data_IF_479653998901
#
_entry.id   IF_479653998901
#
_cell.length_a   1.000
_cell.length_b   1.000
_cell.length_c   1.000
_cell.angle_alpha   90.00
_cell.angle_beta   90.00
_cell.angle_gamma   90.00
#
_symmetry.space_group_name_H-M   'P 1'
#
loop_
_entity.id
_entity.type
_entity.pdbx_description
1 polymer ?
#
# COMPACT_ATOMS: atom_id res chain seq x y z
N UNK A 1 26.38 4.35 -2.60
CA UNK A 1 27.54 4.21 -4.19
C UNK A 1 27.23 5.42 -4.73
N UNK A 2 28.91 5.66 -5.41
CA UNK A 2 28.80 6.27 -6.82
C UNK A 2 28.40 6.03 -7.83
N UNK A 3 27.76 6.98 -8.43
CA UNK A 3 26.79 6.61 -9.82
C UNK A 3 27.51 7.18 -10.94
N UNK A 4 28.24 8.06 -10.99
CA UNK A 4 28.94 8.89 -12.07
C UNK A 4 29.34 7.69 -12.77
N UNK A 5 29.33 8.27 -14.07
CA UNK A 5 29.89 7.16 -15.09
C UNK A 5 29.50 5.91 -15.41
N UNK A 6 29.10 5.11 -14.23
CA UNK A 6 28.28 4.00 -14.48
C UNK A 6 27.31 3.63 -15.19
N UNK A 7 27.63 2.32 -16.13
CA UNK A 7 26.09 2.11 -16.89
C UNK A 7 25.23 1.09 -16.32
N UNK A 8 23.83 2.07 -16.24
CA UNK A 8 23.01 1.14 -15.54
C UNK A 8 21.87 1.01 -16.37
N UNK A 9 21.35 -0.34 -16.13
CA UNK A 9 20.23 -0.93 -16.77
C UNK A 9 18.95 -0.56 -15.89
N UNK A 10 17.78 0.03 -16.36
CA UNK A 10 16.65 -0.01 -15.71
C UNK A 10 15.71 -1.17 -16.06
N UNK A 11 15.12 -1.81 -15.48
CA UNK A 11 14.28 -2.79 -16.12
C UNK A 11 12.78 -2.61 -15.62
N UNK A 12 11.93 -2.19 -16.39
CA UNK A 12 10.85 -2.19 -16.26
C UNK A 12 10.32 -0.17 -16.19
N UNK A 13 9.52 0.01 -17.35
CA UNK A 13 8.68 1.57 -17.60
C UNK A 13 7.62 1.82 -17.40
N UNK A 14 6.96 1.16 -15.98
CA UNK A 14 6.48 1.85 -14.53
C UNK A 14 7.07 3.39 -14.43
N UNK A 15 5.89 3.49 -13.18
CA UNK A 15 6.79 4.70 -12.21
C UNK A 15 7.94 4.39 -11.41
N UNK A 16 7.78 3.44 -10.86
CA UNK A 16 9.14 3.25 -10.20
C UNK A 16 10.48 3.22 -11.20
N UNK A 17 10.21 2.52 -12.47
CA UNK A 17 11.56 2.22 -13.24
C UNK A 17 11.88 3.48 -13.89
N UNK A 18 10.64 4.93 -14.36
CA UNK A 18 11.04 5.74 -14.59
C UNK A 18 11.63 6.70 -14.09
N UNK A 19 11.38 7.04 -12.47
CA UNK A 19 11.52 7.60 -11.35
C UNK A 19 13.39 7.17 -11.23
N UNK A 20 13.54 6.05 -10.94
CA UNK A 20 14.69 5.77 -10.91
C UNK A 20 16.05 6.13 -12.31
N UNK A 21 15.52 5.92 -13.45
CA UNK A 21 16.42 6.12 -14.41
C UNK A 21 15.94 7.76 -14.54
N UNK A 22 15.87 8.55 -13.93
CA UNK A 22 15.92 9.89 -14.02
C UNK A 22 16.67 10.16 -12.72
N UNK A 23 16.36 9.75 -11.60
CA UNK A 23 17.59 9.80 -10.36
C UNK A 23 19.17 9.57 -10.99
N UNK A 24 18.98 8.48 -11.54
CA UNK A 24 20.24 8.13 -11.99
C UNK A 24 21.09 8.80 -13.11
N UNK A 25 20.24 9.76 -13.90
CA UNK A 25 20.56 10.30 -15.42
C UNK A 25 21.00 11.75 -14.52
N UNK A 26 20.55 12.20 -13.41
CA UNK A 26 20.75 13.44 -12.59
C UNK A 26 22.17 13.12 -12.00
N UNK A 27 22.71 11.67 -11.34
CA UNK A 27 23.53 11.22 -10.84
C UNK A 27 25.03 10.90 -11.81
N UNK A 28 24.82 11.18 -12.57
CA UNK A 28 25.63 11.23 -14.23
C UNK A 28 25.80 10.02 -14.30
N UNK A 29 24.88 9.16 -14.34
CA UNK A 29 25.05 7.80 -14.64
C UNK A 29 24.98 7.70 -16.34
N UNK A 30 25.67 6.66 -16.52
CA UNK A 30 24.52 6.00 -18.53
C UNK A 30 23.66 5.69 -18.39
N UNK A 31 22.69 5.88 -18.68
CA UNK A 31 21.14 5.08 -18.36
C UNK A 31 20.59 4.44 -19.47
N UNK A 32 20.24 3.11 -19.48
CA UNK A 32 19.26 2.53 -20.27
C UNK A 32 18.21 2.13 -19.43
N UNK A 33 17.17 2.92 -19.36
CA UNK A 33 15.67 2.21 -19.54
C UNK A 33 14.86 1.23 -20.67
N UNK A 34 14.58 0.11 -20.14
CA UNK A 34 14.49 -1.23 -20.93
C UNK A 34 12.80 -1.53 -20.42
N UNK A 35 12.13 -2.01 -21.62
CA UNK A 35 10.66 -2.93 -20.99
C UNK A 35 11.24 -3.87 -22.37
N UNK A 36 10.19 -4.55 -21.94
CA UNK A 36 9.96 -6.20 -22.88
C UNK A 36 8.86 -5.58 -23.57
N UNK A 37 7.72 -4.83 -22.99
CA UNK A 37 6.88 -4.37 -24.45
C UNK A 37 6.49 -3.07 -24.34
N UNK A 38 6.10 -2.82 -25.37
CA UNK A 38 5.94 -1.69 -25.97
C UNK A 38 5.61 -0.73 -25.09
N UNK A 39 5.86 0.45 -24.86
CA UNK A 39 5.29 1.23 -24.33
C UNK A 39 5.17 2.72 -24.56
N UNK A 40 4.25 3.15 -24.63
CA UNK A 40 3.82 4.47 -24.77
C UNK A 40 3.90 5.64 -23.49
N UNK A 41 4.71 6.88 -23.51
CA UNK A 41 5.13 7.72 -22.63
C UNK A 41 4.12 8.66 -22.88
N UNK A 42 3.52 8.84 -21.80
CA UNK A 42 3.44 11.10 -21.89
C UNK A 42 4.56 11.56 -22.83
N UNK A 43 3.92 12.25 -22.97
CA UNK A 43 5.00 13.42 -24.46
C UNK A 43 6.00 14.16 -22.93
N UNK A 44 5.65 14.52 -21.87
CA UNK A 44 6.31 15.17 -20.89
C UNK A 44 6.76 14.65 -20.06
N UNK A 45 6.57 13.19 -20.06
CA UNK A 45 7.59 11.96 -19.33
C UNK A 45 8.59 11.61 -20.10
N UNK A 46 8.22 11.60 -21.43
CA UNK A 46 9.51 11.48 -22.55
C UNK A 46 10.06 11.95 -22.35
N UNK A 47 9.76 13.25 -23.10
CA UNK A 47 10.83 14.76 -22.74
C UNK A 47 11.81 14.49 -21.56
N UNK A 48 11.12 14.47 -20.34
CA UNK A 48 12.28 14.31 -19.38
C UNK A 48 13.29 14.10 -19.30
N UNK A 49 13.12 12.50 -19.52
CA UNK A 49 13.89 11.14 -19.57
C UNK A 49 14.74 11.41 -20.80
N UNK A 50 14.71 11.70 -21.90
CA UNK A 50 15.66 12.39 -22.89
C UNK A 50 16.41 13.73 -22.97
N UNK A 51 16.03 14.85 -22.54
CA UNK A 51 16.24 15.46 -22.22
C UNK A 51 17.52 15.29 -20.46
N UNK A 52 16.98 14.36 -20.15
CA UNK A 52 18.17 13.92 -18.98
C UNK A 52 19.52 12.90 -19.66
N UNK A 53 18.80 12.65 -20.61
CA UNK A 53 19.91 12.06 -21.16
C UNK A 53 19.86 10.10 -21.12
N UNK A 54 18.64 9.47 -21.09
CA UNK A 54 18.26 8.33 -20.93
C UNK A 54 18.01 7.83 -22.23
N UNK A 55 18.82 6.70 -22.65
CA UNK A 55 18.20 5.47 -23.27
C UNK A 55 17.09 4.76 -23.41
N UNK A 56 16.19 5.21 -24.23
CA UNK A 56 15.14 4.45 -23.86
C UNK A 56 14.82 3.09 -25.08
N UNK A 57 14.76 2.17 -24.53
CA UNK A 57 14.18 0.97 -25.31
C UNK A 57 13.05 0.21 -25.00
N UNK A 58 11.85 0.52 -25.86
CA UNK A 58 10.96 -0.16 -25.55
C UNK A 58 10.53 -1.51 -26.66
N UNK A 59 9.77 -2.82 -26.08
CA UNK A 59 9.35 -3.54 -27.08
C UNK A 59 10.44 -4.90 -27.32
N UNK A 60 11.39 -4.92 -26.68
CA UNK A 60 12.43 -5.65 -27.00
C UNK A 60 13.32 -6.02 -25.99
N UNK A 61 13.70 -7.29 -25.41
CA UNK A 61 14.30 -7.09 -24.11
C UNK A 61 15.46 -8.44 -24.50
N UNK A 62 16.85 -8.19 -25.14
CA UNK A 62 17.99 -9.11 -25.42
C UNK A 62 19.12 -9.30 -24.49
N UNK A 63 19.89 -10.26 -24.36
CA UNK A 63 21.21 -10.45 -23.06
C UNK A 63 21.87 -9.00 -24.22
N UNK A 64 22.47 -8.41 -25.04
CA UNK A 64 23.44 -7.38 -25.81
C UNK A 64 22.97 -6.11 -24.28
N UNK A 65 21.59 -6.05 -23.86
CA UNK A 65 21.20 -4.74 -22.91
C UNK A 65 22.25 -4.79 -22.18
N UNK A 66 22.83 -6.22 -21.55
CA UNK A 66 23.64 -6.55 -20.41
C UNK A 66 25.08 -6.00 -20.93
N UNK A 67 25.74 -6.10 -22.06
CA UNK A 67 26.91 -5.52 -21.98
C UNK A 67 27.43 -4.17 -21.96
N UNK A 68 28.62 -4.71 -20.90
CA UNK A 68 29.15 -3.58 -20.15
C UNK A 68 28.70 -2.98 -19.07
N UNK A 69 27.02 -2.81 -18.39
CA UNK A 69 26.16 -2.85 -17.65
C UNK A 69 27.22 -3.27 -16.09
N UNK A 70 26.81 -2.09 -14.79
CA UNK A 70 27.58 -2.15 -13.78
C UNK A 70 26.59 -3.10 -13.01
N UNK A 71 25.16 -2.19 -12.92
CA UNK A 71 23.97 -3.11 -11.99
C UNK A 71 22.78 -2.59 -12.78
N UNK A 72 21.99 -3.25 -12.30
CA UNK A 72 20.64 -3.45 -12.93
C UNK A 72 19.63 -2.73 -11.75
N UNK A 73 19.04 -1.80 -12.03
CA UNK A 73 17.62 -1.61 -10.94
C UNK A 73 16.41 -2.55 -11.74
N UNK A 74 16.10 -2.82 -10.94
CA UNK A 74 14.93 -3.73 -11.05
C UNK A 74 13.33 -3.38 -10.66
N UNK A 75 12.60 -2.94 -11.23
CA UNK A 75 11.02 -2.67 -11.12
C UNK A 75 10.70 -3.40 -10.25
N UNK A 76 9.05 -3.60 -9.47
CA UNK A 76 8.47 -4.38 -8.65
C UNK A 76 7.89 -5.57 -9.42
N UNK A 77 7.12 -5.17 -10.24
CA UNK A 77 6.25 -5.95 -11.58
C UNK A 77 7.32 -7.11 -12.04
N UNK A 78 8.99 -7.19 -12.13
CA UNK A 78 9.11 -7.94 -13.12
C UNK A 78 10.21 -9.07 -12.31
N UNK A 79 9.98 -10.00 -13.09
CA UNK A 79 10.22 -11.64 -11.72
C UNK A 79 11.34 -11.51 -12.11
N UNK A 80 12.24 -12.05 -11.27
CA UNK A 80 13.69 -12.42 -11.22
C UNK A 80 14.18 -13.93 -11.74
N UNK A 81 13.09 -14.27 -12.44
CA UNK A 81 12.92 -15.93 -13.28
C UNK A 81 13.20 -15.66 -14.79
N UNK A 82 13.04 -13.95 -15.29
CA UNK A 82 13.30 -14.05 -16.43
C UNK A 82 14.54 -13.79 -17.31
N UNK A 83 14.68 -13.89 -18.35
CA UNK A 83 15.65 -14.89 -18.89
C UNK A 83 17.15 -13.54 -18.98
N UNK A 84 16.87 -12.38 -19.02
CA UNK A 84 17.59 -11.43 -19.00
C UNK A 84 18.16 -11.22 -17.34
N UNK A 85 17.41 -11.19 -16.66
CA UNK A 85 17.68 -11.11 -15.15
C UNK A 85 18.89 -12.34 -14.52
N UNK A 86 18.27 -13.84 -15.31
CA UNK A 86 19.16 -14.93 -14.82
C UNK A 86 20.44 -14.98 -15.47
N UNK A 87 20.52 -14.34 -16.61
CA UNK A 87 21.60 -14.06 -17.70
C UNK A 87 22.80 -12.49 -16.57
N UNK A 88 22.14 -11.78 -16.49
CA UNK A 88 22.74 -10.76 -15.59
C UNK A 88 23.43 -11.87 -14.16
N UNK A 89 22.47 -12.70 -13.67
CA UNK A 89 23.14 -13.17 -12.41
C UNK A 89 23.98 -13.89 -12.74
N UNK A 90 24.21 -14.92 -13.72
CA UNK A 90 25.48 -15.60 -14.19
C UNK A 90 26.44 -14.98 -14.85
N UNK A 91 26.33 -13.46 -15.27
CA UNK A 91 27.57 -12.71 -15.55
C UNK A 91 28.10 -12.00 -14.04
N UNK A 92 26.88 -12.36 -12.98
CA UNK A 92 27.97 -11.60 -11.33
C UNK A 92 27.34 -9.95 -11.90
N UNK A 93 26.59 -9.87 -12.61
CA UNK A 93 25.67 -8.20 -12.47
C UNK A 93 25.12 -8.15 -11.12
N UNK A 94 25.10 -6.93 -10.82
CA UNK A 94 24.37 -6.66 -9.38
C UNK A 94 22.79 -6.02 -9.97
N UNK A 95 21.89 -6.91 -9.22
CA UNK A 95 20.66 -6.49 -9.82
C UNK A 95 20.36 -6.28 -8.21
N UNK A 96 19.42 -5.19 -8.12
CA UNK A 96 18.72 -5.13 -7.32
C UNK A 96 17.54 -3.80 -7.47
N UNK A 97 16.42 -3.14 -6.20
CA UNK A 97 15.54 -2.80 -6.35
C UNK A 97 15.53 -1.55 -6.44
N UNK A 98 15.02 -0.63 -7.02
CA UNK A 98 14.81 1.04 -6.59
C UNK A 98 15.16 1.49 -5.14
N UNK A 99 14.19 0.56 -4.32
CA UNK A 99 14.73 0.66 -2.56
C UNK A 99 15.94 0.95 -2.58
N UNK A 100 17.19 -0.06 -3.19
CA UNK A 100 18.64 0.53 -3.03
C UNK A 100 19.17 1.44 -3.53
N UNK A 101 18.24 2.01 -4.99
CA UNK A 101 19.00 3.45 -5.40
C UNK A 101 17.98 4.61 -4.20
N UNK A 102 16.95 4.70 -4.04
CA UNK A 102 16.58 5.60 -2.87
C UNK A 102 17.60 5.55 -1.69
N UNK A 103 17.87 4.21 -1.07
CA UNK A 103 18.67 4.12 0.30
C UNK A 103 20.11 4.71 -0.18
N UNK A 104 20.83 5.04 -1.10
CA UNK A 104 22.09 4.97 -1.59
C UNK A 104 22.06 6.98 -1.57
N UNK A 105 21.04 7.43 -2.37
CA UNK A 105 20.28 9.03 -2.82
C UNK A 105 19.76 9.31 -1.36
N UNK A 106 19.41 8.83 -0.36
CA UNK A 106 18.58 9.48 0.44
C UNK A 106 19.27 9.98 1.68
N UNK A 107 19.53 11.42 2.19
CA UNK A 107 20.10 12.32 2.51
C UNK A 107 19.74 12.13 4.53
N UNK A 108 18.52 11.84 4.37
CA UNK A 108 17.55 11.50 5.75
C UNK A 108 17.26 10.31 5.73
N UNK A 109 17.11 10.27 7.27
CA UNK A 109 16.54 9.17 7.75
C UNK A 109 15.39 8.27 7.10
N UNK A 110 15.40 7.31 6.68
CA UNK A 110 13.75 6.66 6.13
C UNK A 110 13.19 5.42 7.39
N UNK A 111 12.20 5.64 6.83
CA UNK A 111 10.98 4.92 7.67
C UNK A 111 10.21 3.92 6.77
N UNK A 112 10.45 2.54 7.05
CA UNK A 112 10.16 1.73 5.99
C UNK A 112 8.83 0.69 6.79
N UNK A 113 7.52 1.01 5.88
CA UNK A 113 6.20 0.28 6.58
C UNK A 113 6.02 -1.30 5.52
N UNK A 114 5.99 -2.48 5.85
CA UNK A 114 5.31 -3.00 5.37
C UNK A 114 3.96 -4.08 5.89
N UNK A 115 3.75 -5.08 5.25
CA UNK A 115 2.64 -5.77 5.57
C UNK A 115 1.70 -6.78 4.42
N UNK A 116 1.01 -7.64 4.73
CA UNK A 116 0.13 -7.59 3.71
C UNK A 116 -0.95 -6.95 3.54
N UNK A 117 -1.54 -6.10 4.27
CA UNK A 117 -2.87 -5.23 4.49
C UNK A 117 -1.98 -4.55 5.29
N UNK A 118 -3.03 -2.81 5.58
CA UNK A 118 -2.82 -1.91 6.11
C UNK A 118 -1.44 -0.69 5.98
N UNK A 119 -0.45 -1.19 5.09
CA UNK A 119 0.32 -0.62 4.29
C UNK A 119 -0.30 1.09 4.41
N UNK A 120 -0.93 1.23 3.59
CA UNK A 120 -0.95 2.66 3.03
C UNK A 120 -1.95 3.46 4.35
N UNK A 121 -2.56 2.80 5.23
CA UNK A 121 -3.25 3.25 6.32
C UNK A 121 -2.02 4.14 7.09
N UNK A 122 -1.32 3.15 7.39
CA UNK A 122 -0.24 3.19 8.24
C UNK A 122 0.79 4.26 7.91
N UNK A 123 1.27 4.07 6.47
CA UNK A 123 2.07 4.73 5.84
C UNK A 123 1.77 6.34 5.70
N UNK A 124 0.51 6.37 5.22
CA UNK A 124 0.09 8.11 5.46
C UNK A 124 -0.27 8.22 7.04
N UNK A 125 -0.73 7.69 8.10
CA UNK A 125 -1.06 8.56 9.55
C UNK A 125 0.72 8.63 9.99
N UNK A 126 1.44 8.02 9.55
CA UNK A 126 3.31 7.91 10.17
C UNK A 126 3.55 9.07 9.19
N UNK A 127 3.18 9.51 8.29
CA UNK A 127 3.51 10.30 7.37
C UNK A 127 3.15 11.71 8.40
N UNK A 128 1.99 11.72 8.25
CA UNK A 128 1.22 12.80 9.53
C UNK A 128 1.75 13.48 10.69
N UNK A 129 2.04 12.06 11.48
CA UNK A 129 2.32 12.34 12.57
C UNK A 129 4.08 12.82 12.58
N UNK A 130 4.39 12.38 11.84
CA UNK A 130 6.34 13.18 11.38
C UNK A 130 6.20 14.62 10.79
N UNK A 131 5.13 14.79 9.97
CA UNK A 131 4.90 16.04 9.35
C UNK A 131 4.42 17.05 10.47
N UNK A 132 3.27 16.76 11.67
CA UNK A 132 3.44 17.56 12.95
C UNK A 132 4.55 18.14 13.77
N UNK A 133 5.27 17.41 13.95
CA UNK A 133 6.82 18.14 14.32
C UNK A 133 7.30 19.29 13.61
N UNK A 134 6.97 19.38 12.40
CA UNK A 134 7.62 20.20 11.82
C UNK A 134 8.88 20.29 11.31
N UNK A 135 9.09 18.99 11.15
CA UNK A 135 10.18 18.31 10.15
C UNK A 135 9.99 18.17 8.76
N UNK A 136 10.65 18.75 8.01
CA UNK A 136 10.44 18.13 6.41
C UNK A 136 10.10 16.51 6.56
N UNK A 137 8.87 15.93 5.63
CA UNK A 137 9.04 14.98 5.01
C UNK A 137 8.01 14.29 3.81
N UNK A 138 8.89 13.61 3.39
CA UNK A 138 8.11 13.36 2.08
C UNK A 138 8.03 11.61 2.46
N UNK A 139 7.26 11.08 1.54
CA UNK A 139 6.68 9.45 0.86
C UNK A 139 6.73 9.11 -0.46
N UNK A 140 6.89 7.99 -0.49
CA UNK A 140 7.87 7.54 -1.44
C UNK A 140 7.20 6.09 -1.25
N UNK A 141 7.39 4.86 -2.56
CA UNK A 141 7.59 3.31 -3.07
C UNK A 141 6.31 2.99 -3.61
N UNK A 142 5.66 1.96 -2.73
CA UNK A 142 4.16 1.42 -3.26
C UNK A 142 2.78 2.67 -3.29
N UNK A 143 2.86 3.68 -2.75
CA UNK A 143 2.07 4.93 -3.48
C UNK A 143 3.08 6.26 -2.89
N UNK A 144 2.23 7.20 -4.01
CA UNK A 144 3.08 8.65 -3.89
C UNK A 144 3.66 8.59 -5.48
N UNK A 145 5.19 9.43 -4.96
CA UNK A 145 6.61 9.01 -6.63
C UNK A 145 6.75 8.15 -5.92
N UNK A 146 7.64 7.87 -7.06
CA UNK A 146 8.78 6.45 -6.79
C UNK A 146 9.54 6.98 -5.84
N UNK A 147 10.05 5.86 -4.94
CA UNK A 147 10.92 5.89 -3.95
C UNK A 147 11.92 6.67 -4.17
N UNK A 148 12.79 6.58 -5.72
CA UNK A 148 14.15 7.06 -5.72
C UNK A 148 14.11 8.93 -5.98
N UNK A 149 12.74 9.06 -7.00
CA UNK A 149 12.59 10.57 -6.61
C UNK A 149 12.28 11.24 -5.53
N UNK A 150 11.37 10.72 -4.30
CA UNK A 150 10.96 11.29 -2.71
C UNK A 150 12.58 11.05 -2.40
N UNK A 151 13.46 10.00 -2.40
CA UNK A 151 14.66 10.17 -1.32
C UNK A 151 15.71 11.39 -2.45
N UNK A 152 15.67 11.51 -3.20
CA UNK A 152 16.53 12.32 -3.95
C UNK A 152 16.09 13.93 -3.98
N UNK A 153 15.17 13.90 -3.75
CA UNK A 153 14.34 15.53 -3.11
C UNK A 153 14.21 15.56 -1.65
N UNK A 154 14.57 15.03 -0.94
CA UNK A 154 14.95 14.41 0.38
C UNK A 154 15.47 15.96 1.08
N UNK A 155 15.12 16.59 1.20
CA UNK A 155 16.47 17.63 2.21
C UNK A 155 16.84 17.19 3.55
N UNK A 156 17.86 17.30 4.15
CA UNK A 156 18.89 17.13 5.16
C UNK A 156 17.58 17.76 6.56
N UNK A 157 17.77 16.74 7.30
CA UNK A 157 17.35 16.86 8.72
C UNK A 157 15.65 16.44 8.60
N UNK A 158 15.44 15.96 7.78
CA UNK A 158 13.83 15.41 7.67
C UNK A 158 13.35 13.97 7.46
N UNK A 159 12.74 13.14 7.02
CA UNK A 159 12.05 11.86 6.98
C UNK A 159 11.45 11.89 6.34
N UNK A 160 12.10 10.39 5.21
CA UNK A 160 11.41 9.69 4.09
C UNK A 160 10.75 8.51 4.60
N UNK A 161 9.35 8.63 4.23
CA UNK A 161 8.47 7.49 4.62
C UNK A 161 8.09 6.81 3.61
N UNK A 162 8.41 5.33 3.76
CA UNK A 162 8.69 4.60 2.57
C UNK A 162 7.04 3.49 2.42
N UNK A 163 6.44 3.20 1.82
CA UNK A 163 5.40 2.36 1.59
C UNK A 163 6.23 1.21 0.62
N UNK A 164 6.57 -0.23 1.51
CA UNK A 164 7.21 -1.25 0.76
C UNK A 164 6.55 -2.31 0.51
N UNK A 165 6.22 -3.00 -0.91
CA UNK A 165 6.05 -4.20 -0.88
C UNK A 165 6.91 -5.18 -0.70
N UNK A 166 6.72 -6.29 -0.79
CA UNK A 166 7.39 -8.02 -0.97
C UNK A 166 8.58 -8.10 -1.71
N UNK A 167 7.65 -7.61 -3.40
CA UNK A 167 8.63 -7.20 -4.56
C UNK A 167 9.88 -6.63 -4.53
N UNK A 168 9.31 -5.26 -3.90
CA UNK A 168 10.39 -4.53 -3.65
C UNK A 168 11.71 -4.49 -2.69
N UNK A 169 11.26 -5.80 -1.46
CA UNK A 169 12.57 -5.96 -0.54
C UNK A 169 13.54 -7.13 -0.88
N UNK A 170 12.93 -7.60 -2.30
CA UNK A 170 13.17 -9.09 -2.88
C UNK A 170 14.60 -8.97 -2.88
N UNK A 171 15.19 -8.07 -3.67
CA UNK A 171 16.45 -7.42 -3.93
C UNK A 171 16.98 -6.54 -3.21
N UNK A 172 16.57 -6.01 -2.00
CA UNK A 172 17.36 -5.38 -1.40
C UNK A 172 18.64 -6.13 -0.60
N UNK A 173 19.67 -5.08 -0.41
CA UNK A 173 21.05 -5.50 0.10
C UNK A 173 21.67 -4.83 1.11
N UNK A 174 21.39 -3.67 0.91
CA UNK A 174 22.43 -3.01 2.03
C UNK A 174 21.19 -1.41 3.03
N UNK A 175 20.04 -1.63 2.26
CA UNK A 175 19.05 -0.67 2.82
C UNK A 175 18.82 -1.03 4.38
N UNK A 176 18.75 -0.04 5.12
CA UNK A 176 18.85 -0.01 6.43
C UNK A 176 17.78 1.08 7.16
N UNK A 177 16.66 0.76 7.05
CA UNK A 177 15.98 2.12 7.54
C UNK A 177 16.18 2.38 8.89
N UNK A 178 15.95 3.45 9.42
CA UNK A 178 16.17 4.05 10.74
C UNK A 178 14.98 3.15 11.78
N UNK A 179 13.41 3.02 11.24
CA UNK A 179 12.61 2.60 11.39
C UNK A 179 11.79 1.30 10.42
N UNK A 180 11.24 0.42 10.80
CA UNK A 180 10.68 -0.90 9.99
C UNK A 180 9.60 -0.90 11.08
N UNK A 181 8.30 -1.15 10.16
CA UNK A 181 7.18 -1.61 10.68
C UNK A 181 6.61 -2.63 9.32
N UNK A 182 6.60 -3.84 10.41
CA UNK A 182 5.78 -5.32 9.62
C UNK A 182 4.77 -5.06 10.47
N UNK A 183 3.07 -5.40 9.66
CA UNK A 183 1.71 -5.29 10.34
C UNK A 183 1.60 -6.49 10.37
N UNK A 184 1.30 -7.39 9.43
CA UNK A 184 0.83 -8.91 9.51
C UNK A 184 1.26 -9.33 7.83
N UNK A 185 1.15 -11.05 7.82
CA UNK A 185 1.30 -11.88 7.52
C UNK A 185 0.37 -12.41 6.49
N UNK A 186 -0.54 -12.30 6.13
CA UNK A 186 -1.80 -13.20 5.38
C UNK A 186 -1.41 -14.13 3.90
N UNK A 187 -1.86 -14.91 3.76
CA UNK A 187 -1.98 -15.41 2.46
C UNK A 187 -2.63 -14.16 1.34
N UNK A 188 -1.31 -14.49 0.40
CA UNK A 188 -1.56 -13.34 -0.90
C UNK A 188 0.01 -13.40 -1.89
N UNK A 189 -0.02 -12.92 -3.08
CA UNK A 189 1.06 -13.31 -3.81
C UNK A 189 1.48 -14.57 -3.96
N UNK A 190 0.79 -15.58 -3.56
CA UNK A 190 2.17 -17.28 -3.61
C UNK A 190 2.08 -17.53 -5.32
N UNK A 191 1.60 -16.94 -6.01
CA UNK A 191 2.08 -17.00 -7.77
C UNK A 191 3.47 -16.92 -7.82
N UNK A 192 3.90 -15.58 -7.06
CA UNK A 192 4.86 -15.34 -7.44
C UNK A 192 6.07 -15.90 -6.05
N UNK A 193 6.24 -15.82 -4.55
CA UNK A 193 6.51 -16.28 -3.93
C UNK A 193 6.35 -17.75 -3.46
N UNK A 194 5.80 -18.41 -4.02
CA UNK A 194 5.58 -20.38 -3.87
C UNK A 194 5.02 -20.78 -2.31
N UNK A 195 5.31 -19.93 -1.52
CA UNK A 195 5.49 -20.69 -0.25
C UNK A 195 4.80 -19.23 0.99
N UNK A 196 4.57 -19.23 2.22
CA UNK A 196 4.25 -18.76 2.58
C UNK A 196 5.10 -17.92 3.43
N UNK A 197 6.39 -19.03 3.94
CA UNK A 197 7.60 -19.26 4.05
C UNK A 197 8.26 -18.20 3.58
N UNK A 198 8.37 -18.06 2.00
CA UNK A 198 9.17 -17.42 0.90
C UNK A 198 8.55 -16.31 1.51
N UNK A 199 7.54 -15.80 1.43
CA UNK A 199 6.34 -14.51 1.41
C UNK A 199 6.58 -13.65 3.16
N UNK A 200 6.84 -14.19 3.57
CA UNK A 200 7.07 -13.92 4.74
C UNK A 200 8.56 -13.70 5.43
N UNK A 201 9.59 -14.11 4.49
CA UNK A 201 10.50 -14.05 4.48
C UNK A 201 10.94 -12.24 3.72
N UNK A 202 10.61 -12.55 2.74
CA UNK A 202 10.50 -11.51 1.99
C UNK A 202 10.22 -10.21 2.42
N UNK A 203 9.13 -9.84 3.28
CA UNK A 203 8.59 -8.71 3.50
C UNK A 203 10.30 -8.68 5.60
N UNK A 204 10.27 -9.46 5.72
CA UNK A 204 10.99 -9.92 6.96
C UNK A 204 12.40 -8.97 6.26
N UNK A 205 12.90 -9.16 5.03
CA UNK A 205 13.76 -8.32 4.54
C UNK A 205 14.12 -6.91 4.66
N UNK A 206 13.08 -5.96 5.14
CA UNK A 206 13.32 -4.41 5.36
C UNK A 206 13.83 -4.40 7.07
N UNK A 207 14.15 -4.98 7.31
CA UNK A 207 14.48 -5.13 8.79
C UNK A 207 15.97 -5.47 9.30
N UNK A 208 16.53 -6.65 7.83
CA UNK A 208 17.83 -7.43 7.62
C UNK A 208 18.83 -6.95 8.14
N UNK A 209 19.67 -5.70 7.68
CA UNK A 209 20.39 -4.72 7.69
C UNK A 209 20.26 -4.03 9.19
N UNK A 210 19.14 -4.03 9.40
CA UNK A 210 19.22 -3.31 11.10
C UNK A 210 19.97 -3.28 12.37
N UNK A 211 20.98 -2.81 12.97
CA UNK A 211 21.68 -2.70 14.09
C UNK A 211 20.79 -1.98 15.82
N UNK A 212 21.40 -2.37 16.71
CA UNK A 212 20.99 -1.68 17.75
C UNK A 212 20.33 -0.30 18.01
N UNK A 213 20.89 0.19 16.84
CA UNK A 213 20.45 1.70 16.82
C UNK A 213 19.11 2.17 16.50
N UNK A 214 18.64 1.03 15.33
CA UNK A 214 17.56 0.95 14.94
C UNK A 214 16.11 0.46 15.48
N UNK A 215 15.20 0.41 14.83
CA UNK A 215 13.99 0.02 15.62
C UNK A 215 13.19 -0.94 14.72
N UNK A 216 12.60 -1.95 15.02
CA UNK A 216 11.57 -2.58 14.38
C UNK A 216 10.15 -3.11 15.20
N UNK A 217 9.31 -2.54 14.09
CA UNK A 217 7.57 -3.03 14.94
C UNK A 217 7.41 -3.98 14.21
N UNK A 218 6.93 -4.94 15.23
CA UNK A 218 6.26 -6.49 14.68
C UNK A 218 4.98 -6.25 15.54
N UNK A 219 3.64 -6.89 14.97
CA UNK A 219 2.64 -7.52 15.63
C UNK A 219 2.96 -8.64 16.19
N UNK A 220 2.78 -9.00 17.19
CA UNK A 220 2.47 -9.77 18.41
C UNK A 220 0.84 -10.93 17.98
N UNK A 221 0.01 -10.18 17.68
CA UNK A 221 -0.95 -10.61 17.53
C UNK A 221 -1.32 -11.42 16.14
N UNK A 222 -0.24 -11.75 15.18
CA UNK A 222 0.26 -12.24 13.94
C UNK A 222 1.13 -12.94 14.78
N UNK A 223 0.90 -14.59 14.11
CA UNK A 223 2.21 -15.60 14.53
C UNK A 223 3.06 -15.38 13.73
N UNK A 224 3.34 -15.19 12.50
CA UNK A 224 4.44 -15.26 11.38
C UNK A 224 5.33 -14.00 11.85
N UNK A 225 4.43 -12.85 12.00
CA UNK A 225 5.13 -11.45 12.69
C UNK A 225 6.02 -11.47 13.66
N UNK A 226 4.93 -11.96 14.52
CA UNK A 226 5.63 -12.49 16.01
C UNK A 226 7.35 -13.43 16.02
N UNK A 227 7.22 -14.51 14.88
CA UNK A 227 7.94 -15.71 14.69
C UNK A 227 9.44 -14.67 14.20
N UNK A 228 8.97 -13.44 13.44
CA UNK A 228 10.06 -12.87 12.83
C UNK A 228 11.27 -11.81 14.41
N UNK A 229 10.72 -12.04 15.26
CA UNK A 229 11.30 -11.46 16.51
C UNK A 229 13.00 -11.61 16.64
N UNK A 230 12.54 -13.60 16.27
CA UNK A 230 14.07 -13.68 16.93
C UNK A 230 15.73 -13.50 15.51
N UNK A 231 14.92 -13.07 14.62
CA UNK A 231 15.78 -12.54 13.68
C UNK A 231 16.17 -11.31 13.32
N UNK A 232 15.50 -10.23 14.56
CA UNK A 232 15.49 -8.90 14.13
C UNK A 232 16.97 -8.23 15.61
N UNK A 233 17.99 -7.58 15.02
CA UNK A 233 19.49 -7.59 15.47
C UNK A 233 18.93 -5.60 16.04
N UNK A 234 18.18 -5.33 15.54
CA UNK A 234 17.56 -3.96 16.42
C UNK A 234 16.67 -3.75 17.34
N UNK A 235 16.28 -2.70 17.69
CA UNK A 235 15.22 -2.69 19.57
C UNK A 235 14.18 -2.72 18.63
N UNK A 236 13.73 -4.38 19.24
CA UNK A 236 11.89 -4.42 18.60
C UNK A 236 10.70 -3.83 19.67
N UNK A 237 9.78 -2.94 19.09
CA UNK A 237 8.65 -2.66 19.28
C UNK A 237 7.51 -3.23 19.35
N UNK A 238 7.14 -4.08 20.17
CA UNK A 238 5.69 -5.09 19.78
C UNK A 238 4.65 -4.34 19.86
N UNK A 239 3.24 -4.69 19.08
CA UNK A 239 2.27 -3.79 18.98
C UNK A 239 1.24 -5.49 19.20
N UNK A 240 0.52 -5.06 20.21
CA UNK A 240 -0.88 -5.98 20.55
C UNK A 240 -2.42 -5.43 21.00
N UNK A 241 -3.19 -5.99 20.22
CA UNK A 241 -4.58 -5.49 21.04
C UNK A 241 -4.69 -6.94 21.89
N UNK A 242 -4.23 -7.69 22.38
CA UNK A 242 -4.99 -9.04 23.22
C UNK A 242 -4.00 -8.56 24.14
N UNK A 243 -2.76 -8.04 24.33
CA UNK A 243 -2.17 -8.28 25.62
C UNK A 243 -0.94 -7.18 26.08
N UNK A 244 -0.72 -6.93 27.28
CA UNK A 244 0.45 -5.60 27.29
C UNK A 244 2.21 -6.18 27.01
N UNK A 245 2.36 -5.11 26.18
CA UNK A 245 3.65 -5.31 25.82
C UNK A 245 4.78 -4.60 26.91
N UNK A 246 6.06 -5.03 26.54
CA UNK A 246 7.27 -4.78 27.78
C UNK A 246 7.62 -3.06 26.26
N UNK A 247 7.74 -3.11 25.73
CA UNK A 247 8.28 -1.82 24.84
C UNK A 247 7.43 -2.18 23.33
N UNK A 248 7.11 -0.74 23.15
CA UNK A 248 5.83 -0.67 21.74
C UNK A 248 4.75 0.16 21.44
N UNK A 249 3.57 -0.60 21.28
CA UNK A 249 2.19 -0.25 21.66
C UNK A 249 1.09 -1.20 22.34
N UNK A 250 0.10 -1.20 23.08
CA UNK A 250 -1.22 -2.01 23.56
C UNK A 250 -2.61 -1.18 23.47
N UNK A 251 -3.45 -1.98 23.10
CA UNK A 251 -4.68 -1.59 23.49
C UNK A 251 -5.03 -2.55 24.66
N UNK A 252 -5.90 -1.42 25.35
CA UNK A 252 -6.72 -2.12 26.62
C UNK A 252 -7.56 -1.08 27.24
N UNK A 253 -8.76 -2.05 27.51
CA UNK A 253 -9.98 -1.26 27.45
C UNK A 253 -10.35 -0.59 26.13
N UNK A 254 -10.41 0.41 25.93
CA UNK A 254 -10.77 1.75 25.43
C UNK A 254 -9.58 2.56 25.04
N UNK A 255 -8.43 2.45 25.45
CA UNK A 255 -7.35 3.30 25.30
C UNK A 255 -5.96 2.36 24.82
N UNK A 256 -5.34 3.36 23.19
CA UNK A 256 -4.25 2.95 23.06
C UNK A 256 -2.97 3.48 24.00
N UNK A 257 -1.94 2.40 24.37
CA UNK A 257 -0.83 2.80 25.38
C UNK A 257 0.27 2.76 24.40
N UNK A 258 1.54 3.45 24.34
CA UNK A 258 2.52 3.29 24.16
C UNK A 258 4.01 2.94 24.98
N UNK A 259 4.38 1.91 25.30
CA UNK A 259 5.03 1.70 26.12
C UNK A 259 6.90 1.80 25.57
N UNK A 260 7.62 1.86 26.76
CA UNK A 260 8.70 2.10 26.88
C UNK A 260 9.09 1.57 27.85
N UNK A 261 10.76 0.80 27.82
CA UNK A 261 11.60 0.22 28.52
C UNK A 261 10.30 -0.18 29.73
N UNK A 262 9.66 -0.75 30.05
CA UNK A 262 8.23 -1.24 30.50
C UNK A 262 7.00 -0.42 31.68
N UNK A 263 7.53 1.01 30.81
CA UNK A 263 6.52 2.05 31.05
C UNK A 263 5.61 2.51 30.39
N UNK A 264 4.13 2.41 30.39
CA UNK A 264 3.06 2.83 29.69
C UNK A 264 2.43 4.03 29.45
N UNK A 265 2.50 4.65 28.83
CA UNK A 265 1.82 6.16 28.52
C UNK A 265 0.61 5.96 27.82
N UNK A 266 -0.89 6.77 28.37
CA UNK A 266 -1.67 6.36 27.47
C UNK A 266 -1.69 7.60 26.37
N UNK A 267 -2.04 7.11 25.31
CA UNK A 267 -1.98 8.07 24.20
C UNK A 267 -3.59 8.69 23.45
N UNK A 268 -4.11 7.72 23.55
CA UNK A 268 -5.83 8.03 22.97
C UNK A 268 -6.39 7.43 23.22
N UNK A 269 -7.94 7.34 23.68
CA UNK A 269 -8.98 6.62 23.43
C UNK A 269 -9.66 6.49 21.99
N UNK A 270 -10.40 5.04 21.98
CA UNK A 270 -10.93 4.65 20.64
C UNK A 270 -12.56 5.78 20.21
N UNK A 271 -13.01 6.38 21.18
CA UNK A 271 -14.19 7.11 20.52
C UNK A 271 -13.23 8.61 20.13
N UNK A 272 -12.58 8.84 20.25
CA UNK A 272 -11.40 9.92 19.29
C UNK A 272 -10.85 9.65 18.40
N UNK A 273 -11.12 7.76 17.46
CA UNK A 273 -10.75 7.69 16.63
C UNK A 273 -12.02 7.48 15.40
N UNK A 274 -11.87 8.00 14.25
CA UNK A 274 -12.46 8.38 13.53
C UNK A 274 -12.47 7.23 12.26
N UNK A 275 -11.30 6.56 12.26
CA UNK A 275 -10.72 5.32 11.12
C UNK A 275 -12.09 4.03 11.75
N UNK A 276 -12.54 2.71 11.77
CA UNK A 276 -13.16 2.02 12.06
C UNK A 276 -12.77 0.69 11.84
N UNK A 277 -12.83 -0.24 12.82
CA UNK A 277 -12.24 -1.63 12.93
C UNK A 277 -11.26 -1.85 13.46
N UNK A 278 -11.06 -3.32 13.84
CA UNK A 278 -9.65 -3.77 14.53
C UNK A 278 -8.31 -3.33 14.05
N UNK A 279 -8.55 -3.94 12.68
CA UNK A 279 -7.12 -3.48 12.06
C UNK A 279 -6.56 -1.97 11.95
N UNK A 280 -7.88 -1.15 11.94
CA UNK A 280 -7.08 0.29 11.81
C UNK A 280 -6.49 0.27 13.96
N UNK A 281 -7.00 -0.58 14.26
CA UNK A 281 -6.40 0.10 15.60
C UNK A 281 -4.75 -0.87 15.43
N UNK A 282 -4.73 -1.84 15.32
CA UNK A 282 -3.39 -1.74 14.91
C UNK A 282 -2.35 -1.23 13.87
N UNK A 283 -3.08 -0.65 13.00
CA UNK A 283 -2.19 0.37 12.15
C UNK A 283 -2.13 1.63 12.84
N UNK A 284 -2.86 1.83 14.46
CA UNK A 284 -2.49 3.27 14.84
C UNK A 284 -1.63 1.92 16.10
N UNK A 285 -1.58 1.04 16.62
CA UNK A 285 -0.26 0.90 17.45
C UNK A 285 1.03 1.03 16.98
N UNK A 286 0.90 0.72 15.37
CA UNK A 286 2.24 0.18 15.07
C UNK A 286 2.87 2.12 14.66
N UNK A 287 1.89 2.80 14.73
CA UNK A 287 2.65 4.38 14.35
C UNK A 287 2.37 4.99 15.98
N UNK A 288 2.22 4.50 16.47
CA UNK A 288 2.31 5.08 17.96
C UNK A 288 3.43 4.64 18.50
N UNK A 289 4.02 3.11 18.19
CA UNK A 289 5.09 2.19 18.87
C UNK A 289 6.32 3.19 18.46
N UNK A 290 6.44 2.82 16.79
CA UNK A 290 7.35 3.93 16.46
C UNK A 290 7.60 5.17 16.38
N UNK A 291 6.59 5.63 16.52
CA UNK A 291 6.92 7.58 16.65
C UNK A 291 7.15 8.00 18.18
N UNK A 292 6.68 7.21 19.36
CA UNK A 292 7.05 7.23 20.33
C UNK A 292 8.51 6.89 20.62
N UNK A 293 8.70 6.07 20.54
CA UNK A 293 10.35 5.05 20.05
C UNK A 293 11.47 6.46 19.50
N UNK A 294 10.85 7.50 19.01
CA UNK A 294 11.44 8.12 17.84
C UNK A 294 11.37 9.68 18.78
N UNK A 295 10.96 9.01 20.13
CA UNK A 295 10.86 10.40 21.12
C UNK A 295 9.89 11.62 20.25
N UNK A 296 8.99 11.40 19.80
CA UNK A 296 7.67 12.39 19.08
C UNK A 296 6.74 12.57 20.72
N UNK A 297 6.43 13.25 20.85
CA UNK A 297 5.43 14.04 22.04
C UNK A 297 4.39 13.55 22.11
N UNK A 298 3.68 12.79 22.60
CA UNK A 298 2.19 12.04 22.80
C UNK A 298 1.00 12.79 22.42
N UNK A 299 1.35 14.30 22.77
CA UNK A 299 0.22 15.34 22.19
C UNK A 299 0.10 15.52 20.75
N UNK A 300 1.26 15.48 19.89
CA UNK A 300 1.66 15.53 18.79
C UNK A 300 0.89 14.23 17.72
N UNK A 301 1.58 12.96 18.62
CA UNK A 301 0.96 11.68 18.33
C UNK A 301 -0.97 11.49 18.32
N UNK A 302 -1.20 12.20 19.35
CA UNK A 302 -2.94 12.28 20.04
C UNK A 302 -3.38 12.67 19.11
N UNK A 303 -2.66 14.18 18.39
CA UNK A 303 -3.54 15.32 18.01
C UNK A 303 -3.92 14.88 16.11
N UNK A 304 -2.96 14.07 15.77
CA UNK A 304 -2.66 13.78 14.35
C UNK A 304 -3.86 12.70 14.22
N UNK A 305 -4.02 11.93 14.98
CA UNK A 305 -4.81 10.24 15.14
C UNK A 305 -6.10 11.22 15.31
N UNK A 306 -6.12 12.25 16.26
CA UNK A 306 -7.89 12.56 16.12
C UNK A 306 -8.42 13.63 15.15
N UNK A 307 -7.39 13.98 14.09
CA UNK A 307 -7.71 14.44 13.06
C UNK A 307 -7.88 13.31 11.90
N UNK A 308 -7.24 12.26 12.20
CA UNK A 308 -7.17 11.25 11.19
C UNK A 308 -7.95 10.68 10.48
N UNK A 309 -8.91 10.66 9.57
CA UNK A 309 -10.24 10.39 8.56
C UNK A 309 -10.32 8.96 7.94
N UNK A 310 -9.07 8.44 7.78
CA UNK A 310 -8.85 7.62 6.62
C UNK A 310 -7.48 8.28 5.46
N UNK A 311 -7.83 7.01 4.69
CA UNK A 311 -6.72 7.48 2.71
C UNK A 311 -8.12 7.74 1.89
N UNK A 312 -8.11 8.31 1.38
CA UNK A 312 -8.99 8.86 0.31
C UNK A 312 -9.21 6.96 -0.50
N UNK A 313 -10.47 7.13 -1.26
CA UNK A 313 -10.84 5.83 -1.64
C UNK A 313 -10.48 4.66 -0.93
N UNK A 314 -10.44 4.72 0.73
CA UNK A 314 -10.05 3.41 1.23
C UNK A 314 -10.91 3.51 2.31
N UNK A 315 -12.21 2.84 2.66
CA UNK A 315 -13.46 2.62 3.39
C UNK A 315 -13.74 4.50 4.26
N UNK A 316 -13.58 5.24 2.85
CA UNK A 316 -13.85 6.85 3.16
C UNK A 316 -15.23 7.05 3.51
N UNK A 317 -15.38 7.94 4.56
CA UNK A 317 -17.10 8.47 4.73
C UNK A 317 -16.96 9.74 3.90
N UNK A 318 -18.03 9.20 3.15
CA UNK A 318 -18.26 10.43 1.98
C UNK A 318 -18.83 11.75 2.05
N UNK A 319 -20.18 11.16 2.86
CA UNK A 319 -21.36 11.93 3.51
C UNK A 319 -22.29 11.17 3.97
N UNK A 320 -23.40 11.66 4.82
CA UNK A 320 -24.30 11.10 5.29
C UNK A 320 -25.82 11.88 4.76
N UNK A 321 -26.35 11.43 4.28
CA UNK A 321 -27.18 12.05 3.24
C UNK A 321 -28.77 11.27 3.82
N UNK A 322 -29.86 12.04 4.05
CA UNK A 322 -31.36 11.41 4.66
C UNK A 322 -30.87 10.04 5.82
N UNK A 323 -30.00 10.25 6.84
CA UNK A 323 -29.45 8.84 7.31
C UNK A 323 -28.93 8.15 6.46
N UNK A 324 -28.68 7.87 5.14
CA UNK A 324 -27.95 6.88 4.60
C UNK A 324 -26.46 7.34 4.43
N UNK A 325 -25.38 6.58 5.08
CA UNK A 325 -24.05 6.83 4.80
C UNK A 325 -23.65 6.20 3.60
N UNK A 326 -22.42 7.25 2.70
CA UNK A 326 -21.72 6.49 1.94
C UNK A 326 -20.38 6.51 2.02
N UNK A 327 -19.85 5.00 1.51
CA UNK A 327 -18.48 4.86 1.91
C UNK A 327 -18.10 4.45 0.42
N UNK A 328 -16.73 5.23 0.37
CA UNK A 328 -15.92 4.79 -0.95
C UNK A 328 -14.59 3.83 -0.34
N UNK A 329 -14.89 3.05 -1.26
CA UNK A 329 -13.39 2.33 -0.95
C UNK A 329 -12.87 1.65 -2.58
N UNK A 330 -12.96 2.28 -3.27
CA UNK A 330 -12.55 2.74 -4.71
C UNK A 330 -10.75 1.85 -4.56
N UNK A 331 -10.68 1.45 -3.65
CA UNK A 331 -9.29 1.20 -4.02
C UNK A 331 -9.12 -0.09 -2.95
N UNK A 332 -10.23 -0.98 -3.00
CA UNK A 332 -10.51 -2.69 -3.32
C UNK A 332 -10.17 -3.01 -4.10
N UNK A 333 -9.45 -3.34 -4.66
CA UNK A 333 -9.09 -3.83 -6.39
C UNK A 333 -9.30 -5.33 -5.78
N UNK A 334 -9.48 -6.29 -5.54
CA UNK A 334 -9.55 -7.45 -4.50
C UNK A 334 -10.53 -8.13 -3.81
N UNK A 335 -11.01 -9.14 -4.02
CA UNK A 335 -11.98 -9.72 -2.73
C UNK A 335 -11.74 -9.17 -1.44
N UNK A 336 -10.31 -9.79 -0.91
CA UNK A 336 -9.88 -9.81 0.84
C UNK A 336 -10.56 -8.44 0.89
N UNK A 337 -9.75 -7.56 0.46
CA UNK A 337 -10.00 -6.14 0.24
C UNK A 337 -11.45 -5.90 0.89
N UNK A 338 -12.42 -6.58 0.11
CA UNK A 338 -13.57 -6.07 0.41
C UNK A 338 -14.53 -6.81 1.42
N UNK A 339 -13.60 -8.18 1.69
CA UNK A 339 -13.71 -9.10 2.74
C UNK A 339 -13.86 -8.22 3.78
N UNK A 340 -12.80 -7.59 4.36
CA UNK A 340 -12.44 -6.53 5.33
C UNK A 340 -13.13 -5.45 5.54
N UNK A 341 -13.26 -4.83 4.49
CA UNK A 341 -14.44 -3.46 4.10
C UNK A 341 -15.54 -4.11 4.63
N UNK A 342 -16.18 -5.02 4.66
CA UNK A 342 -17.30 -5.74 5.06
C UNK A 342 -17.50 -6.26 6.69
N UNK A 343 -16.64 -6.83 6.78
CA UNK A 343 -16.06 -7.12 8.65
C UNK A 343 -15.99 -5.46 9.29
N UNK A 344 -15.26 -4.50 8.78
CA UNK A 344 -15.70 -2.91 9.04
C UNK A 344 -17.03 -2.61 10.05
N UNK A 345 -18.03 -3.28 9.52
CA UNK A 345 -19.31 -2.89 9.53
C UNK A 345 -20.44 -3.76 10.35
N UNK A 346 -20.91 -3.54 11.57
CA UNK A 346 -21.41 -4.09 12.61
C UNK A 346 -23.06 -4.72 12.03
N UNK A 347 -23.28 -3.88 10.66
CA UNK A 347 -24.13 -4.54 10.08
C UNK A 347 -24.28 -4.71 8.70
N UNK A 348 -25.37 -5.64 7.84
CA UNK A 348 -25.21 -5.77 6.67
C UNK A 348 -25.14 -4.30 5.84
N UNK A 349 -24.63 -3.97 4.38
CA UNK A 349 -24.51 -3.12 3.87
C UNK A 349 -25.17 -3.52 2.51
N UNK A 350 -24.86 -2.03 1.74
CA UNK A 350 -25.90 -2.23 -0.08
C UNK A 350 -24.62 -2.01 -0.45
N UNK A 351 -24.16 -2.97 -0.88
CA UNK A 351 -22.72 -3.29 -2.09
C UNK A 351 -22.66 -3.13 -3.15
N UNK A 352 -21.95 -2.30 -3.82
CA UNK A 352 -21.51 -1.66 -5.05
C UNK A 352 -20.03 -2.63 -5.67
N UNK A 353 -20.15 -3.51 -6.42
CA UNK A 353 -19.40 -4.42 -6.83
C UNK A 353 -19.18 -4.50 -8.03
N UNK A 354 -17.99 -4.88 -8.84
CA UNK A 354 -17.53 -5.08 -10.00
C UNK A 354 -16.35 -4.07 -10.56
N UNK A 355 -15.97 -3.97 -11.70
CA UNK A 355 -14.72 -3.74 -12.86
C UNK A 355 -14.34 -4.51 -13.18
N UNK A 356 -12.81 -4.13 -14.21
CA UNK A 356 -12.21 -5.49 -15.03
C UNK A 356 -12.22 -6.76 -13.92
N UNK A 357 -12.53 -7.77 -14.67
CA UNK A 357 -12.15 -9.19 -14.44
C UNK A 357 -11.11 -9.99 -13.86
N UNK A 358 -10.41 -10.05 -12.57
CA UNK A 358 -9.26 -10.44 -12.85
C UNK A 358 -9.26 -12.15 -12.77
N UNK A 359 -10.29 -12.13 -13.24
CA UNK A 359 -10.89 -14.17 -13.14
C UNK A 359 -10.53 -14.79 -12.03
N UNK A 360 -9.98 -14.10 -10.47
CA UNK A 360 -10.26 -14.83 -9.73
C UNK A 360 -11.17 -15.99 -8.70
N UNK A 361 -10.90 -16.77 -8.20
CA UNK A 361 -11.75 -17.80 -7.57
C UNK A 361 -13.33 -16.75 -6.75
N UNK A 362 -14.31 -16.65 -6.43
CA UNK A 362 -14.95 -16.18 -6.37
C UNK A 362 -16.25 -16.87 -4.96
N UNK A 363 -16.39 -18.38 -4.94
CA UNK A 363 -17.09 -18.82 -4.04
C UNK A 363 -16.91 -18.62 -2.83
N UNK A 364 -15.52 -18.61 -2.07
CA UNK A 364 -15.53 -18.09 -0.32
C UNK A 364 -16.03 -16.29 -0.51
N UNK A 365 -15.90 -15.66 -1.23
CA UNK A 365 -16.20 -14.58 -1.20
C UNK A 365 -17.47 -13.96 -1.49
N UNK A 366 -18.24 -14.79 -2.27
CA UNK A 366 -19.83 -14.94 -2.47
C UNK A 366 -20.32 -14.70 -1.47
N UNK A 367 -19.79 -16.29 -0.14
CA UNK A 367 -20.03 -16.54 0.87
C UNK A 367 -20.51 -15.57 2.08
N UNK A 368 -19.27 -14.41 1.85
CA UNK A 368 -18.66 -13.57 2.80
C UNK A 368 -20.16 -12.63 2.20
N UNK A 369 -19.98 -11.94 1.24
CA UNK A 369 -20.73 -11.26 0.41
C UNK A 369 -22.85 -11.54 1.12
N UNK A 370 -22.99 -12.51 1.23
CA UNK A 370 -24.06 -13.32 1.12
C UNK A 370 -24.91 -12.87 2.45
N UNK A 371 -23.38 -13.01 3.78
CA UNK A 371 -23.67 -12.75 5.15
C UNK A 371 -23.66 -11.59 5.48
N UNK A 372 -22.99 -10.34 4.90
CA UNK A 372 -22.59 -8.94 5.23
C UNK A 372 -23.52 -8.11 4.25
N UNK A 373 -24.57 -8.34 3.18
CA UNK A 373 -24.82 -7.57 2.42
C UNK A 373 -26.22 -7.60 2.23
N UNK A 374 -27.07 -6.23 2.38
CA UNK A 374 -28.47 -7.02 2.31
C UNK A 374 -28.88 -6.63 0.75
N UNK A 375 -28.43 -5.95 0.07
CA UNK A 375 -28.03 -5.59 -1.32
C UNK A 375 -27.24 -5.55 -1.78
N UNK A 376 -27.07 -6.08 -3.24
CA UNK A 376 -25.53 -5.91 -4.06
C UNK A 376 -26.08 -5.69 -5.64
N UNK A 377 -25.06 -4.81 -5.89
CA UNK A 377 -25.34 -3.83 -7.23
C UNK A 377 -24.03 -4.26 -7.99
N UNK A 378 -24.06 -5.25 -9.04
CA UNK A 378 -23.09 -5.17 -10.00
C UNK A 378 -22.76 -4.62 -10.97
N UNK A 379 -21.48 -4.35 -11.48
CA UNK A 379 -20.91 -2.92 -12.71
C UNK A 379 -20.17 -3.82 -13.05
N UNK A 380 -19.99 -3.23 -14.51
CA UNK A 380 -18.61 -2.92 -15.01
C UNK A 380 -18.52 -4.47 -15.68
N UNK A 381 -17.46 -4.92 -15.95
CA UNK A 381 -16.62 -6.15 -17.07
C UNK A 381 -17.42 -7.59 -16.07
N UNK A 382 -16.95 -7.50 -14.97
CA UNK A 382 -17.37 -8.61 -14.32
C UNK A 382 -19.01 -9.04 -13.79
N UNK A 383 -19.58 -7.66 -13.69
CA UNK A 383 -20.82 -7.90 -13.55
C UNK A 383 -21.90 -9.66 -13.95
N UNK A 384 -21.45 -9.90 -14.97
CA UNK A 384 -22.05 -11.53 -15.63
C UNK A 384 -21.35 -12.29 -14.91
N UNK A 385 -20.16 -12.64 -14.29
CA UNK A 385 -19.63 -13.34 -13.67
C UNK A 385 -20.26 -13.66 -12.38
N UNK A 386 -19.71 -12.48 -12.05
CA UNK A 386 -20.22 -12.20 -10.23
C UNK A 386 -21.65 -12.59 -9.63
N UNK A 387 -22.41 -12.08 -11.08
CA UNK A 387 -24.18 -12.25 -10.63
C UNK A 387 -24.80 -13.84 -11.05
N UNK A 388 -23.37 -14.54 -11.84
CA UNK A 388 -23.97 -15.88 -11.62
C UNK A 388 -23.22 -17.15 -11.18
N UNK A 389 -22.44 -16.41 -9.98
CA UNK A 389 -21.57 -17.10 -9.09
C UNK A 389 -22.18 -16.86 -7.78
N UNK A 390 -22.62 -15.66 -7.79
CA UNK A 390 -23.70 -14.98 -6.61
C UNK A 390 -24.49 -16.18 -6.26
N UNK A 391 -25.43 -15.80 -7.80
CA UNK A 391 -26.67 -16.74 -7.49
C UNK A 391 -26.63 -18.36 -7.21
N UNK A 392 -25.40 -18.93 -7.40
CA UNK A 392 -25.31 -20.40 -7.37
C UNK A 392 -25.20 -20.42 -6.06
N UNK A 393 -23.99 -19.08 -5.12
CA UNK A 393 -24.18 -19.46 -3.69
C UNK A 393 -25.48 -18.77 -3.29
N UNK A 394 -26.73 -18.36 -3.56
CA UNK A 394 -27.49 -17.97 -2.81
C UNK A 394 -27.44 -16.58 -2.61
N UNK A 395 -26.46 -15.51 -2.97
CA UNK A 395 -26.50 -14.57 -2.42
C UNK A 395 -28.59 -13.91 -2.79
N UNK A 396 -28.88 -13.13 -1.80
CA UNK A 396 -30.00 -12.66 -2.41
C UNK A 396 -29.84 -11.28 -2.90
N UNK A 397 -31.54 -10.66 -3.59
CA UNK A 397 -31.21 -8.61 -3.96
C UNK A 397 -29.97 -8.70 -4.69
N UNK A 398 -29.98 -9.40 -5.64
CA UNK A 398 -29.20 -9.11 -6.94
C UNK A 398 -29.56 -7.70 -8.26
N UNK A 399 -28.71 -6.64 -7.92
CA UNK A 399 -29.27 -6.00 -8.91
C UNK A 399 -27.73 -5.45 -9.62
N UNK A 400 -28.19 -4.57 -10.79
CA UNK A 400 -27.10 -4.05 -12.26
C UNK A 400 -27.04 -3.46 -12.51
N UNK A 401 -25.90 -2.34 -12.68
CA UNK A 401 -26.45 -0.96 -12.96
C UNK A 401 -24.24 -0.75 -14.12
N UNK A 402 -24.99 0.20 -14.89
CA UNK A 402 -24.50 0.27 -16.65
C UNK A 402 -23.51 1.43 -16.25
N UNK A 403 -23.37 2.04 -15.03
CA UNK A 403 -22.63 3.36 -14.67
C UNK A 403 -22.99 3.61 -13.36
N UNK A 404 -21.36 4.23 -13.10
CA UNK A 404 -21.20 4.27 -11.27
C UNK A 404 -22.85 5.88 -11.06
N UNK A 405 -23.24 6.74 -11.95
CA UNK A 405 -24.54 7.42 -11.18
C UNK A 405 -25.60 6.24 -11.08
N UNK A 406 -25.85 5.15 -11.88
CA UNK A 406 -27.02 4.35 -11.85
C UNK A 406 -26.64 3.59 -10.85
N UNK A 407 -25.40 3.13 -10.17
CA UNK A 407 -25.51 2.51 -9.23
C UNK A 407 -25.15 3.00 -7.72
N UNK A 408 -25.01 4.19 -7.62
CA UNK A 408 -25.23 5.21 -6.63
C UNK A 408 -26.83 5.82 -6.31
N UNK A 409 -27.74 5.63 -7.73
CA UNK A 409 -28.74 5.92 -7.78
C UNK A 409 -29.59 5.07 -6.73
N UNK A 410 -29.10 3.65 -7.82
CA UNK A 410 -30.45 2.79 -7.37
C UNK A 410 -29.34 2.36 -5.76
N UNK A 411 -28.34 2.13 -5.59
CA UNK A 411 -27.79 2.16 -4.15
C UNK A 411 -28.36 3.00 -2.87
N UNK A 412 -28.62 4.40 -3.09
CA UNK A 412 -29.77 5.19 -2.58
C UNK A 412 -30.81 4.80 -2.36
N UNK A 413 -31.75 4.50 -3.53
CA UNK A 413 -33.24 3.78 -3.54
C UNK A 413 -33.83 2.70 -2.53
N UNK A 414 -32.58 1.96 -2.73
CA UNK A 414 -32.71 0.63 -1.96
C UNK A 414 -32.63 0.47 -0.73
N UNK A 415 -31.53 1.79 0.03
CA UNK A 415 -31.43 2.00 0.88
C UNK A 415 -32.65 2.54 2.27
N UNK A 416 -32.46 2.28 3.47
CA UNK A 416 -33.31 3.02 5.08
C UNK A 416 -32.95 3.73 5.15
N UNK A 417 -33.23 4.48 6.43
CA UNK A 417 -32.65 5.37 7.40
C UNK A 417 -31.90 4.59 8.11
N UNK A 418 -30.55 4.79 8.29
CA UNK A 418 -29.30 4.04 9.41
C UNK A 418 -28.26 3.00 8.51
N UNK A 419 -28.67 2.99 6.90
CA UNK A 419 -28.14 2.03 6.05
C UNK A 419 -26.72 2.68 5.36
N UNK A 420 -25.74 1.57 5.13
CA UNK A 420 -24.62 2.03 4.62
C UNK A 420 -24.90 1.83 3.09
N UNK A 421 -24.21 2.44 2.01
CA UNK A 421 -24.15 2.01 0.63
C UNK A 421 -22.69 2.58 0.78
N UNK A 422 -21.91 1.22 0.32
CA UNK A 422 -20.09 0.58 0.06
C UNK A 422 -20.23 0.61 -1.22
N UNK A 423 -19.08 1.39 -1.65
CA UNK A 423 -18.34 1.52 -2.66
C UNK A 423 -17.07 0.14 -2.50
N UNK A 424 -17.63 -0.74 -2.85
CA UNK A 424 -16.07 -1.60 -3.03
C UNK A 424 -15.99 -2.93 -3.61
N UNK A 425 -14.86 -2.49 -4.68
CA UNK A 425 -15.18 -3.30 -6.36
C UNK A 425 -14.76 -4.50 -6.00
N UNK A 426 -13.96 -5.13 -5.42
CA UNK A 426 -13.21 -6.39 -5.92
C UNK A 426 -12.39 -6.28 -6.89
N UNK A 427 -12.57 -5.51 -8.19
CA UNK A 427 -12.42 -5.24 -9.04
C UNK A 427 -11.06 -4.59 -9.45
N UNK A 428 -10.30 -4.40 -10.51
CA UNK A 428 -9.92 -2.84 -10.99
C UNK A 428 -10.68 -2.48 -11.82
N UNK A 429 -10.22 -0.89 -12.14
CA UNK A 429 -11.30 0.40 -12.55
C UNK A 429 -11.20 -0.15 -14.24
N UNK A 430 -10.07 -1.09 -14.93
CA UNK A 430 -9.65 -0.55 -15.93
C UNK A 430 -10.57 -0.81 -17.09
N UNK A 431 -12.06 -1.24 -16.93
CA UNK A 431 -12.70 -0.98 -17.67
C UNK A 431 -13.84 -0.29 -17.75
N UNK A 432 -14.04 0.52 -16.82
CA UNK A 432 -14.48 2.42 -16.70
C UNK A 432 -13.47 3.79 -17.09
N UNK A 433 -12.06 3.16 -16.40
CA UNK A 433 -11.49 4.10 -15.55
C UNK A 433 -10.36 3.80 -15.96
N UNK A 434 -9.01 5.00 -15.57
CA UNK A 434 -7.76 4.65 -16.20
C UNK A 434 -7.13 4.29 -14.48
N UNK A 435 -7.57 4.55 -13.69
CA UNK A 435 -7.46 4.17 -12.31
C UNK A 435 -8.44 4.33 -11.47
N UNK A 436 -7.99 3.80 -10.07
CA UNK A 436 -9.31 3.15 -8.74
C UNK A 436 -9.40 4.63 -8.57
N UNK A 437 -8.30 5.92 -8.64
CA UNK A 437 -8.46 7.26 -8.24
C UNK A 437 -9.97 8.06 -8.99
N UNK A 438 -9.88 8.12 -10.26
CA UNK A 438 -10.55 7.86 -11.24
C UNK A 438 -12.19 7.61 -10.48
N UNK A 439 -12.36 6.37 -10.64
CA UNK A 439 -13.49 5.24 -10.10
C UNK A 439 -13.75 5.82 -8.99
N UNK A 440 -13.18 6.53 -7.77
CA UNK A 440 -13.27 6.59 -6.77
C UNK A 440 -14.23 8.14 -6.49
N UNK A 441 -13.06 9.13 -7.20
CA UNK A 441 -13.98 10.36 -7.50
C UNK A 441 -15.11 10.05 -8.00
N UNK A 442 -15.58 9.83 -9.18
CA UNK A 442 -16.54 9.54 -9.97
C UNK A 442 -17.74 9.07 -8.82
N UNK A 443 -17.41 8.40 -8.13
CA UNK A 443 -18.22 7.85 -6.78
C UNK A 443 -18.98 8.68 -6.28
N UNK A 444 -17.87 9.85 -5.68
CA UNK A 444 -17.72 10.89 -4.66
C UNK A 444 -18.81 11.78 -5.32
N UNK A 445 -18.57 12.18 -6.32
CA UNK A 445 -19.52 12.64 -7.56
C UNK A 445 -20.76 12.70 -7.87
N UNK A 446 -20.72 11.29 -8.15
CA UNK A 446 -22.30 10.81 -8.23
C UNK A 446 -23.48 11.04 -6.99
N UNK A 447 -22.45 11.13 -5.69
CA UNK A 447 -22.97 10.96 -4.04
C UNK A 447 -23.31 12.22 -4.21
N UNK A 448 -22.31 13.58 -4.48
CA UNK A 448 -22.56 14.74 -4.41
C UNK A 448 -23.88 15.40 -4.97
N UNK A 449 -23.98 15.25 -6.45
CA UNK A 449 -24.77 15.19 -7.65
C UNK A 449 -26.25 15.05 -6.88
N UNK A 450 -26.61 13.69 -6.12
CA UNK A 450 -27.53 12.94 -5.44
C UNK A 450 -27.96 13.85 -4.06
N UNK A 451 -27.34 14.56 -3.33
CA UNK A 451 -27.88 15.31 -2.29
C UNK A 451 -28.09 16.43 -2.82
N UNK A 452 -27.58 17.06 -3.48
CA UNK A 452 -28.04 18.34 -4.26
C UNK A 452 -29.49 18.05 -4.71
N UNK A 453 -30.12 16.95 -5.47
CA UNK A 453 -30.78 17.00 -6.47
C UNK A 453 -32.07 16.67 -5.33
N UNK A 454 -31.53 15.85 -3.28
CA UNK A 454 -32.88 15.38 -2.75
C UNK A 454 -33.64 16.60 -1.47
#
# INVERSE_FOLDING_TARGET
MDYGEKNILVLGAGSSGIGAAWVLAQLHANVVLNDYKPVEFEPSTRKRLEDAGVTIITGRQDNNLLDGVDRIIISPGIALSIPIVQEALHRKIDVVSEVELAYDVCKSPILGVTGTNGKTTTTTLLTQVMESTGLPVKVGGNIGDSLSEAAYHMPEGGYLVAELSSYQLETIKSFCPLGAIVLNVTPDHLARHKTMENYAAAKARIFMNQNPENFVVLNDDDPIVRAMKKDAHSKVLSISQHHKVDSGAYFEGNTCYAVLDGKATPVIDTEHIHIKGSHNIENILAVIALTYALGIKVEHIKHTIEQFHGVEHRLERVTTFHDVTFYNDSKATNTDSVVKALDAFDKPVILLAGGHDKMTPLEDFMNIVKAHTKEVIFMGEAADRFESVAVKMGVQHIHRAQSMKEAVALGYQLAKAGDIVLLSPACSSFDWYSCFEERGEDFKNCVRELEERG
#
